data_IF_985313238155
#
_entry.id   IF_985313238155
#
_cell.length_a   1.000
_cell.length_b   1.000
_cell.length_c   1.000
_cell.angle_alpha   90.00
_cell.angle_beta   90.00
_cell.angle_gamma   90.00
#
_symmetry.space_group_name_H-M   'P 1'
#
loop_
_entity.id
_entity.type
_entity.pdbx_description
1 polymer ?
#
# COMPACT_ATOMS: atom_id res chain seq x y z
N UNK A 1 -17.98 0.03 -10.70
CA UNK A 1 -16.86 -1.05 -11.00
C UNK A 1 -17.08 -2.26 -10.42
N UNK A 2 -17.17 -2.27 -8.82
CA UNK A 2 -17.23 -3.66 -8.02
C UNK A 2 -18.62 -4.28 -7.93
N UNK A 3 -19.62 -3.85 -8.80
CA UNK A 3 -20.72 -4.27 -9.19
C UNK A 3 -20.63 -4.87 -10.70
N UNK A 4 -19.65 -4.71 -11.11
CA UNK A 4 -19.01 -4.87 -12.34
C UNK A 4 -18.41 -6.45 -12.37
N UNK A 5 -17.41 -6.33 -11.13
CA UNK A 5 -16.83 -7.57 -11.07
C UNK A 5 -17.99 -8.51 -10.67
N UNK A 6 -18.44 -8.18 -9.52
CA UNK A 6 -19.29 -9.05 -8.99
C UNK A 6 -20.13 -9.99 -10.28
N UNK A 7 -20.45 -9.40 -11.39
CA UNK A 7 -21.11 -9.90 -12.49
C UNK A 7 -20.37 -10.69 -13.53
N UNK A 8 -19.08 -10.46 -13.26
CA UNK A 8 -18.10 -11.26 -14.38
C UNK A 8 -17.01 -12.53 -12.93
N UNK A 9 -17.60 -12.35 -12.00
CA UNK A 9 -16.86 -12.71 -11.01
C UNK A 9 -15.91 -14.30 -11.15
N UNK A 10 -17.20 -14.74 -12.19
CA UNK A 10 -16.78 -16.26 -12.77
C UNK A 10 -16.24 -16.70 -13.77
N UNK A 11 -16.37 -15.67 -14.52
CA UNK A 11 -15.41 -15.59 -15.83
C UNK A 11 -13.88 -15.73 -15.76
N UNK A 12 -13.06 -16.12 -16.64
CA UNK A 12 -11.09 -16.20 -16.65
C UNK A 12 -11.46 -14.96 -16.88
N UNK A 13 -9.80 -14.70 -16.08
CA UNK A 13 -9.47 -13.00 -16.03
C UNK A 13 -10.29 -11.90 -15.13
N UNK A 14 -11.26 -11.94 -14.26
CA UNK A 14 -12.34 -11.22 -13.80
C UNK A 14 -11.57 -10.31 -12.72
N UNK A 15 -10.32 -10.67 -12.42
CA UNK A 15 -9.23 -10.08 -11.43
C UNK A 15 -9.03 -8.97 -12.43
N UNK A 16 -8.74 -8.46 -13.54
CA UNK A 16 -8.52 -7.02 -14.13
C UNK A 16 -9.42 -6.51 -13.93
N UNK A 17 -10.82 -6.41 -13.13
CA UNK A 17 -11.54 -5.60 -12.69
C UNK A 17 -11.37 -5.29 -11.25
N UNK A 18 -10.80 -5.90 -10.51
CA UNK A 18 -10.12 -5.75 -9.53
C UNK A 18 -8.94 -4.44 -9.54
N UNK A 19 -7.79 -5.20 -10.40
CA UNK A 19 -6.67 -4.13 -10.54
C UNK A 19 -7.33 -2.76 -10.95
N UNK A 20 -8.17 -2.62 -11.87
CA UNK A 20 -8.99 -1.19 -12.28
C UNK A 20 -9.65 -0.50 -11.08
N UNK A 21 -9.90 -1.53 -10.20
CA UNK A 21 -10.40 -0.54 -9.35
C UNK A 21 -9.59 -0.14 -8.01
N UNK A 22 -8.53 -0.81 -7.77
CA UNK A 22 -7.32 -0.44 -7.33
C UNK A 22 -6.46 0.91 -8.08
N UNK A 23 -6.47 1.01 -9.39
CA UNK A 23 -6.08 1.87 -9.99
C UNK A 23 -7.13 3.02 -9.45
N UNK A 24 -8.19 3.43 -10.15
CA UNK A 24 -9.40 4.19 -9.55
C UNK A 24 -9.45 4.54 -7.99
N UNK A 25 -9.27 3.73 -7.44
CA UNK A 25 -9.12 4.01 -5.45
C UNK A 25 -7.33 5.11 -5.74
N UNK A 26 -6.63 4.57 -6.31
CA UNK A 26 -5.41 5.38 -5.89
C UNK A 26 -5.36 6.59 -7.20
N UNK A 27 -6.09 6.97 -7.63
CA UNK A 27 -6.27 8.01 -8.57
C UNK A 27 -6.92 9.35 -7.34
N UNK A 28 -8.45 8.67 -6.61
CA UNK A 28 -8.77 8.99 -5.90
C UNK A 28 -8.52 9.76 -4.18
N UNK A 29 -7.13 9.37 -3.73
CA UNK A 29 -6.32 9.42 -3.10
C UNK A 29 -6.28 10.86 -3.29
N UNK A 30 -5.80 11.23 -4.25
CA UNK A 30 -5.41 12.74 -4.54
C UNK A 30 -6.96 13.85 -4.61
N UNK A 31 -7.64 13.33 -4.61
CA UNK A 31 -8.97 13.98 -4.54
C UNK A 31 -9.46 14.21 -3.00
N UNK A 32 -10.06 12.45 -2.36
CA UNK A 32 -9.87 12.94 -0.77
C UNK A 32 -9.56 11.55 -0.64
N UNK A 33 -8.82 11.17 1.05
CA UNK A 33 -8.68 10.40 1.80
C UNK A 33 -9.41 9.36 2.04
N UNK A 34 -11.00 10.13 2.00
CA UNK A 34 -11.97 8.86 2.73
C UNK A 34 -12.22 7.79 1.34
N UNK A 35 -12.20 8.45 0.35
CA UNK A 35 -12.33 7.43 -0.75
C UNK A 35 -11.68 5.69 -0.62
N UNK A 36 -10.82 5.67 0.55
CA UNK A 36 -10.47 4.65 0.82
C UNK A 36 -11.65 3.96 1.38
N UNK A 37 -12.43 4.46 2.24
CA UNK A 37 -13.17 3.49 3.05
C UNK A 37 -14.12 2.91 1.68
N UNK A 38 -13.92 2.67 0.76
CA UNK A 38 -14.78 1.40 -0.76
C UNK A 38 -13.68 0.36 -0.34
N UNK A 39 -12.73 0.14 -0.19
CA UNK A 39 -11.61 -0.91 0.19
C UNK A 39 -12.36 -1.88 1.00
N UNK A 40 -13.12 -1.40 2.63
CA UNK A 40 -13.79 -2.55 3.09
C UNK A 40 -15.04 -3.20 2.32
N UNK A 41 -15.71 -2.72 1.60
CA UNK A 41 -16.50 -2.97 0.51
C UNK A 41 -15.98 -3.55 -0.23
N UNK A 42 -15.38 -3.66 -0.75
CA UNK A 42 -14.45 -4.56 -2.11
C UNK A 42 -14.15 -5.68 -1.10
N UNK A 43 -13.69 -5.77 -0.31
CA UNK A 43 -12.92 -7.38 0.26
C UNK A 43 -14.65 -7.65 1.28
N UNK A 44 -15.63 -7.38 1.30
CA UNK A 44 -16.24 -7.81 1.55
C UNK A 44 -17.31 -8.21 0.85
N UNK A 45 -17.48 -7.72 -0.51
CA UNK A 45 -18.05 -8.35 -1.63
C UNK A 45 -17.84 -9.52 -2.33
N UNK A 46 -15.91 -9.27 -2.27
CA UNK A 46 -15.29 -10.14 -2.69
C UNK A 46 -15.45 -11.37 -1.36
N UNK A 47 -15.27 -11.30 -0.47
CA UNK A 47 -15.15 -12.67 0.09
C UNK A 47 -17.22 -13.24 -0.16
N UNK A 48 -18.23 -12.59 -0.30
CA UNK A 48 -19.51 -12.89 0.00
C UNK A 48 -19.51 -13.70 -1.18
N UNK A 49 -19.31 -13.46 -2.56
CA UNK A 49 -19.37 -13.86 -4.06
C UNK A 49 -18.14 -15.29 -4.25
N UNK A 50 -17.18 -15.31 -3.47
CA UNK A 50 -16.23 -16.18 -3.87
C UNK A 50 -16.06 -17.74 -2.98
N UNK A 51 -16.55 -17.33 -1.49
CA UNK A 51 -16.35 -17.90 -0.50
C UNK A 51 -17.96 -18.57 -0.20
N UNK A 52 -18.34 -19.70 -0.89
CA UNK A 52 -19.93 -20.78 -0.40
C UNK A 52 -20.09 -20.54 0.59
N UNK A 53 -21.06 -19.82 0.94
CA UNK A 53 -21.56 -19.88 2.36
C UNK A 53 -22.54 -21.32 3.00
N UNK A 54 -21.60 -22.34 4.27
CA UNK A 54 -22.11 -22.81 4.74
C UNK A 54 -22.53 -22.78 6.00
N UNK A 55 -23.67 -23.30 6.47
CA UNK A 55 -23.95 -23.53 8.58
C UNK A 55 -23.91 -21.82 8.80
N UNK A 56 -24.91 -20.99 9.34
CA UNK A 56 -25.49 -19.88 9.60
C UNK A 56 -23.87 -19.39 11.08
N UNK A 57 -23.14 -20.07 11.41
CA UNK A 57 -22.04 -20.16 12.44
C UNK A 57 -21.07 -19.72 11.72
N UNK A 58 -20.56 -20.64 10.98
CA UNK A 58 -19.33 -20.60 10.17
C UNK A 58 -19.40 -19.50 9.20
N UNK A 59 -20.60 -19.29 8.51
CA UNK A 59 -20.45 -17.71 7.90
C UNK A 59 -20.14 -16.82 8.77
N UNK A 60 -20.84 -16.38 9.74
CA UNK A 60 -20.59 -15.30 10.87
C UNK A 60 -18.88 -15.37 11.20
N UNK A 61 -18.05 -16.13 11.51
CA UNK A 61 -16.78 -16.13 11.69
C UNK A 61 -16.36 -15.65 10.42
N UNK A 62 -16.57 -16.65 10.00
CA UNK A 62 -16.09 -15.65 8.24
C UNK A 62 -16.17 -14.43 7.70
N UNK A 63 -17.65 -14.05 8.02
CA UNK A 63 -17.96 -12.75 7.50
C UNK A 63 -16.70 -11.26 8.69
N UNK A 64 -16.83 -12.20 9.76
CA UNK A 64 -16.08 -11.15 11.09
C UNK A 64 -14.70 -11.30 10.42
N UNK A 65 -14.15 -12.38 10.35
CA UNK A 65 -12.89 -12.17 9.42
C UNK A 65 -12.18 -11.25 8.68
N UNK A 66 -13.72 -11.63 7.50
CA UNK A 66 -13.53 -10.66 6.53
C UNK A 66 -12.98 -9.20 6.48
N UNK A 67 -14.55 -8.44 7.31
CA UNK A 67 -14.32 -8.31 8.45
C UNK A 67 -12.93 -7.01 8.84
N UNK A 68 -12.39 -7.88 9.39
CA UNK A 68 -11.11 -8.05 10.37
C UNK A 68 -9.98 -7.32 9.38
N UNK A 69 -10.09 -8.38 8.15
CA UNK A 69 -8.77 -8.30 7.15
C UNK A 69 -9.06 -6.78 6.26
N UNK A 70 -10.23 -6.40 5.92
CA UNK A 70 -10.44 -5.36 5.41
C UNK A 70 -9.92 -3.79 6.02
N UNK A 71 -10.31 -4.30 7.36
CA UNK A 71 -9.73 -2.87 8.59
C UNK A 71 -8.40 -3.17 8.55
N UNK A 72 -8.00 -3.88 7.91
CA UNK A 72 -6.64 -4.24 7.97
C UNK A 72 -5.99 -3.77 6.98
N UNK A 73 -6.36 -4.10 5.65
CA UNK A 73 -6.08 -3.38 4.62
C UNK A 73 -6.49 -2.11 4.28
N UNK A 74 -7.33 -1.90 4.78
CA UNK A 74 -7.56 -0.37 4.74
C UNK A 74 -6.89 0.14 5.59
N UNK A 75 -6.57 -0.24 7.10
CA UNK A 75 -5.15 0.61 7.45
C UNK A 75 -3.75 0.29 7.42
N UNK A 76 -3.31 -0.64 6.49
CA UNK A 76 -2.02 -1.11 5.76
C UNK A 76 -1.97 0.05 4.62
N UNK A 77 -2.97 0.39 3.88
CA UNK A 77 -3.12 1.03 2.79
C UNK A 77 -3.03 2.73 3.29
N UNK A 78 -3.93 3.20 4.55
CA UNK A 78 -4.11 4.50 4.96
C UNK A 78 -2.81 5.39 5.67
N UNK A 79 -2.10 3.93 6.48
CA UNK A 79 -0.64 4.65 7.33
C UNK A 79 -0.06 3.67 6.94
N UNK A 80 -0.15 2.58 6.19
CA UNK A 80 1.55 2.02 5.48
C UNK A 80 2.04 2.71 4.63
N UNK A 81 0.84 2.52 3.26
CA UNK A 81 1.84 2.73 1.76
C UNK A 81 1.84 4.29 1.98
N UNK A 82 0.58 5.16 2.00
CA UNK A 82 0.49 6.34 2.16
C UNK A 82 1.75 6.65 2.30
N UNK A 83 1.67 7.23 3.53
CA UNK A 83 2.85 8.05 4.19
C UNK A 83 4.54 6.86 4.47
N UNK A 84 3.93 5.82 3.99
CA UNK A 84 5.37 4.74 4.19
C UNK A 84 5.85 5.48 2.91
N UNK A 85 5.43 5.47 1.42
CA UNK A 85 6.56 5.64 0.67
C UNK A 85 7.41 6.60 0.90
N UNK A 86 6.84 8.04 1.45
CA UNK A 86 7.57 9.41 1.71
C UNK A 86 8.65 9.08 2.53
N UNK A 87 8.20 8.19 3.75
CA UNK A 87 9.06 7.54 4.59
C UNK A 87 10.31 6.96 4.00
N UNK A 88 10.29 5.98 3.39
CA UNK A 88 11.06 5.01 3.08
C UNK A 88 12.10 6.23 1.97
N UNK A 89 11.42 6.90 1.32
CA UNK A 89 12.05 7.95 -0.18
C UNK A 89 12.84 8.69 0.97
N UNK A 90 12.36 9.40 2.00
CA UNK A 90 13.37 10.17 2.58
C UNK A 90 14.10 9.90 3.25
N UNK A 91 14.27 8.06 3.56
CA UNK A 91 15.81 7.70 4.34
C UNK A 91 16.28 7.74 3.32
N UNK A 92 15.91 6.95 1.89
CA UNK A 92 17.10 6.94 1.10
C UNK A 92 17.54 8.58 0.78
N UNK A 93 16.53 9.45 0.23
CA UNK A 93 17.38 10.86 0.43
C UNK A 93 18.21 11.24 1.57
N UNK A 94 18.25 11.55 2.83
CA UNK A 94 18.58 11.25 3.70
C UNK A 94 20.30 10.82 3.75
N UNK A 95 20.12 9.56 3.67
CA UNK A 95 21.78 8.24 3.28
C UNK A 95 22.06 8.83 1.82
N UNK A 96 21.94 9.03 0.76
CA UNK A 96 22.60 9.81 -0.20
C UNK A 96 23.42 11.07 0.02
N UNK A 97 22.23 12.03 0.70
CA UNK A 97 23.04 13.50 1.09
C UNK A 97 23.78 13.65 1.98
N UNK A 98 23.42 13.00 3.00
CA UNK A 98 24.40 12.78 4.24
C UNK A 98 25.67 12.11 4.31
N UNK A 99 25.26 10.53 4.12
CA UNK A 99 26.31 9.73 3.86
C UNK A 99 27.53 9.93 2.33
N UNK A 100 26.70 9.67 1.31
CA UNK A 100 27.13 9.65 0.42
C UNK A 100 27.89 11.13 -0.20
N UNK A 101 27.06 12.29 0.38
CA UNK A 101 27.55 13.44 -0.28
C UNK A 101 26.82 13.98 -1.64
N UNK A 102 25.73 13.10 -1.84
CA UNK A 102 25.21 13.75 -3.47
C UNK A 102 24.41 14.79 -3.54
N UNK A 103 24.16 15.18 -4.42
CA UNK A 103 23.09 16.50 -4.85
C UNK A 103 21.82 16.15 -3.95
N UNK A 104 20.77 17.05 -3.57
CA UNK A 104 19.52 17.00 -3.18
C UNK A 104 18.76 16.33 -4.29
N UNK A 105 17.96 15.65 -3.98
CA UNK A 105 16.99 15.09 -4.66
C UNK A 105 17.46 13.62 -5.33
N UNK A 106 18.86 13.09 -5.46
CA UNK A 106 19.11 11.96 -6.06
C UNK A 106 18.97 10.48 -4.68
N UNK A 107 18.80 10.97 -3.72
CA UNK A 107 18.33 9.61 -3.40
C UNK A 107 16.52 9.00 -3.82
N UNK A 108 15.96 10.38 -3.73
CA UNK A 108 14.20 9.59 -4.26
C UNK A 108 14.47 9.48 -5.05
N UNK A 109 15.28 9.76 -6.35
CA UNK A 109 15.64 9.28 -7.54
C UNK A 109 15.55 7.52 -8.09
N UNK A 110 16.74 7.58 -7.24
CA UNK A 110 16.92 5.76 -6.43
C UNK A 110 16.08 5.46 -6.44
N UNK A 111 15.54 6.23 -5.36
CA UNK A 111 14.81 4.91 -4.41
C UNK A 111 13.41 4.69 -5.17
N UNK A 112 12.59 5.70 -6.19
CA UNK A 112 11.56 5.65 -7.34
C UNK A 112 12.38 4.34 -8.14
N UNK A 113 13.42 4.32 -8.63
CA UNK A 113 13.71 3.45 -9.61
C UNK A 113 13.66 1.76 -9.16
N UNK A 114 14.51 2.08 -7.95
CA UNK A 114 14.36 0.64 -6.64
C UNK A 114 13.12 0.18 -6.72
N UNK A 115 12.45 1.03 -6.41
CA UNK A 115 10.93 0.50 -5.99
C UNK A 115 9.73 0.12 -7.16
N UNK A 116 10.28 0.77 -8.17
CA UNK A 116 9.54 -0.16 -9.54
C UNK A 116 10.32 -1.08 -9.75
N UNK A 117 11.58 -1.37 -9.77
CA UNK A 117 12.58 -2.52 -10.22
C UNK A 117 11.61 -3.36 -9.65
N UNK A 118 11.71 -3.26 -8.08
CA UNK A 118 11.24 -4.44 -7.21
C UNK A 118 10.02 -4.92 -7.27
N UNK A 119 9.11 -4.20 -7.84
CA UNK A 119 7.58 -4.26 -7.85
C UNK A 119 7.51 -4.93 -9.14
N UNK A 120 7.98 -4.85 -10.49
CA UNK A 120 8.56 -5.35 -11.65
C UNK A 120 8.92 -6.67 -11.68
N UNK A 121 10.28 -6.91 -10.71
CA UNK A 121 10.72 -8.37 -10.46
C UNK A 121 9.82 -9.65 -9.82
N UNK A 122 9.18 -9.07 -8.74
CA UNK A 122 8.12 -9.90 -7.74
C UNK A 122 7.10 -9.87 -8.45
N UNK A 123 6.26 -8.97 -9.92
CA UNK A 123 5.31 -9.58 -10.77
C UNK A 123 5.88 -10.60 -11.49
N UNK A 124 7.08 -10.77 -11.92
CA UNK A 124 7.47 -11.48 -12.97
C UNK A 124 7.91 -12.90 -12.44
N UNK A 125 8.37 -12.44 -10.92
CA UNK A 125 8.52 -13.85 -10.24
C UNK A 125 7.37 -14.42 -10.01
N UNK A 126 6.32 -14.04 -9.68
CA UNK A 126 4.61 -14.53 -8.88
C UNK A 126 4.24 -15.40 -10.50
N UNK A 127 4.86 -14.89 -11.70
CA UNK A 127 3.74 -15.10 -12.96
C UNK A 127 5.05 -16.54 -13.18
N UNK A 128 6.26 -16.64 -13.13
CA UNK A 128 7.19 -17.94 -13.10
C UNK A 128 7.10 -19.32 -12.34
N UNK A 129 6.50 -18.78 -11.33
CA UNK A 129 5.93 -20.03 -10.54
C UNK A 129 7.51 -21.23 -10.13
N UNK A 130 8.45 -20.76 -10.52
CA UNK A 130 9.79 -21.31 -10.64
C UNK A 130 10.18 -21.62 -8.71
N UNK A 131 9.90 -20.81 -8.18
CA UNK A 131 11.04 -20.76 -6.54
C UNK A 131 9.75 -20.01 -6.00
N UNK A 132 9.21 -20.76 -4.65
CA UNK A 132 8.55 -20.19 -3.66
C UNK A 132 10.08 -19.57 -2.98
N UNK A 133 10.41 -19.60 -2.80
CA UNK A 133 11.42 -18.74 -1.58
C UNK A 133 11.42 -17.34 -2.61
N UNK A 134 11.96 -17.62 -3.43
CA UNK A 134 12.19 -16.26 -4.76
C UNK A 134 11.05 -15.46 -4.79
N UNK A 135 9.77 -16.06 -5.18
CA UNK A 135 8.34 -15.39 -4.74
C UNK A 135 8.29 -14.37 -3.83
N UNK A 136 8.90 -15.38 -2.36
CA UNK A 136 8.74 -14.54 -1.27
C UNK A 136 9.20 -13.45 -1.21
N UNK A 137 10.50 -13.90 -1.17
CA UNK A 137 11.39 -12.76 -0.83
C UNK A 137 11.07 -11.28 -2.00
N UNK A 138 10.73 -11.48 -3.47
CA UNK A 138 10.87 -10.15 -3.90
C UNK A 138 9.28 -10.11 -3.65
N UNK A 139 8.44 -10.68 -3.18
CA UNK A 139 6.83 -9.84 -2.43
C UNK A 139 7.54 -9.24 -1.34
N UNK A 140 7.95 -9.41 -0.29
CA UNK A 140 8.57 -9.15 0.78
C UNK A 140 9.22 -7.65 0.69
N UNK A 141 10.43 -7.89 -0.31
CA UNK A 141 11.17 -6.94 -0.36
C UNK A 141 10.27 -5.52 -1.07
N UNK A 142 8.92 -5.72 -2.18
CA UNK A 142 8.01 -5.16 -3.02
C UNK A 142 7.55 -4.39 -1.64
N UNK A 143 7.00 -4.87 -0.91
CA UNK A 143 6.07 -4.62 0.55
C UNK A 143 6.98 -3.42 1.43
N UNK A 144 8.23 -4.15 1.82
CA UNK A 144 9.30 -3.62 2.29
C UNK A 144 9.73 -1.96 1.27
N UNK A 145 9.36 -2.09 0.26
CA UNK A 145 9.74 -0.76 -0.10
C UNK A 145 8.81 0.46 -0.39
N UNK A 146 7.02 -0.54 -0.34
CA UNK A 146 6.03 0.46 -0.76
C UNK A 146 6.27 1.18 1.05
N UNK A 147 6.89 0.79 1.87
CA UNK A 147 6.85 1.11 3.33
C UNK A 147 5.59 1.37 4.45
N UNK A 148 4.73 -0.27 3.36
CA UNK A 148 4.05 -0.30 4.49
C UNK A 148 4.01 -1.25 5.70
N UNK A 149 5.02 -1.58 5.89
CA UNK A 149 5.56 -2.66 7.43
C UNK A 149 5.87 -1.08 8.65
N UNK A 150 6.58 -0.06 8.01
CA UNK A 150 7.13 0.75 8.62
C UNK A 150 5.98 1.60 9.38
N UNK A 151 5.88 1.70 10.88
CA UNK A 151 5.11 2.51 11.15
C UNK A 151 5.86 2.95 12.15
N UNK A 152 5.24 4.46 12.79
CA UNK A 152 5.66 5.30 13.64
C UNK A 152 6.94 6.12 13.12
N UNK A 153 7.82 6.41 13.65
CA UNK A 153 9.08 7.54 13.28
C UNK A 153 10.50 7.05 14.06
N UNK A 154 11.18 7.62 13.87
CA UNK A 154 13.08 6.74 13.83
C UNK A 154 13.12 5.42 14.11
N UNK A 155 13.88 5.54 15.21
CA UNK A 155 14.02 3.91 15.29
C UNK A 155 12.74 2.59 15.68
N UNK A 156 11.99 2.83 16.10
CA UNK A 156 10.64 2.10 16.77
C UNK A 156 10.01 1.83 14.89
N UNK A 157 10.33 2.81 14.18
CA UNK A 157 9.39 2.32 13.03
C UNK A 157 10.17 1.35 12.15
N UNK A 158 11.77 1.20 12.32
CA UNK A 158 12.60 0.28 11.35
C UNK A 158 12.02 -0.88 12.60
N UNK A 159 11.51 -1.24 13.77
CA UNK A 159 12.15 -2.24 14.49
C UNK A 159 10.65 -2.96 14.32
N UNK A 160 9.61 -1.80 14.05
CA UNK A 160 7.98 -2.49 13.61
C UNK A 160 7.94 -3.21 12.58
N UNK A 161 8.61 -2.26 11.43
CA UNK A 161 8.76 -2.75 10.32
C UNK A 161 9.54 -4.46 10.09
N UNK A 162 10.95 -4.56 10.52
CA UNK A 162 11.25 -5.68 10.64
C UNK A 162 10.04 -6.82 11.21
N UNK A 163 9.81 -6.77 12.57
CA UNK A 163 8.66 -7.76 13.19
C UNK A 163 7.37 -7.54 11.96
N UNK A 164 6.89 -6.86 11.20
CA UNK A 164 5.37 -7.09 10.40
C UNK A 164 6.41 -7.62 9.33
N UNK A 165 7.64 -7.28 8.70
CA UNK A 165 8.15 -8.49 7.67
C UNK A 165 8.77 -9.87 7.91
N UNK A 166 8.95 -10.01 8.82
CA UNK A 166 8.81 -11.78 9.82
C UNK A 166 7.44 -12.04 9.95
N UNK A 167 6.39 -11.52 10.57
CA UNK A 167 5.30 -12.02 10.52
C UNK A 167 4.54 -12.49 8.76
N UNK A 168 4.95 -11.29 8.21
CA UNK A 168 4.36 -11.25 6.43
C UNK A 168 5.20 -13.15 6.34
N UNK A 169 6.05 -12.88 6.21
CA UNK A 169 7.18 -13.82 5.65
C UNK A 169 6.88 -15.55 6.32
N UNK A 170 6.04 -15.48 7.72
CA UNK A 170 5.64 -16.38 8.16
C UNK A 170 4.00 -16.94 7.71
N UNK A 171 3.86 -15.85 7.35
CA UNK A 171 2.32 -15.89 6.85
C UNK A 171 2.37 -16.82 5.78
N UNK A 172 3.30 -16.32 4.56
CA UNK A 172 3.67 -16.59 3.30
C UNK A 172 3.94 -18.02 2.87
N UNK A 173 5.01 -18.73 4.44
CA UNK A 173 4.74 -20.07 4.46
C UNK A 173 4.33 -20.82 4.85
N UNK A 174 2.98 -20.45 5.43
CA UNK A 174 2.32 -20.96 6.16
C UNK A 174 1.18 -21.96 5.17
N UNK A 175 1.30 -23.65 5.89
CA UNK A 175 0.52 -24.11 4.94
C UNK A 175 -0.88 -24.73 6.08
N UNK A 176 -2.16 -24.84 5.20
CA UNK A 176 -3.10 -25.28 5.94
C UNK A 176 -3.79 -26.67 5.19
N UNK A 177 -3.22 -27.56 5.59
CA UNK A 177 -4.05 -28.90 5.21
C UNK A 177 -3.15 -29.10 3.82
N UNK A 178 -1.93 -28.45 3.72
CA UNK A 178 -1.23 -29.15 2.63
C UNK A 178 -0.80 -28.22 1.86
N UNK A 179 -1.64 -27.27 1.60
CA UNK A 179 -1.96 -26.40 0.47
C UNK A 179 -1.48 -24.86 1.31
N UNK A 180 -0.58 -23.69 0.28
CA UNK A 180 -0.53 -22.68 0.96
C UNK A 180 -1.60 -21.68 0.98
N UNK A 181 -1.58 -21.41 2.31
CA UNK A 181 -2.17 -20.57 2.45
C UNK A 181 -2.59 -18.87 1.15
N UNK A 182 -1.27 -18.50 0.89
CA UNK A 182 -1.07 -17.36 0.29
C UNK A 182 -0.76 -17.97 -1.20
N UNK A 183 -1.59 -18.15 -2.09
CA UNK A 183 -1.05 -18.98 -3.53
C UNK A 183 0.10 -17.85 -4.03
N UNK A 184 0.54 -18.32 -5.77
CA UNK A 184 1.07 -17.40 -5.98
C UNK A 184 0.15 -16.66 -6.92
N UNK A 185 -1.36 -16.99 -7.33
CA UNK A 185 -2.06 -15.98 -8.06
C UNK A 185 -2.84 -15.04 -7.32
N UNK A 186 -2.22 -15.28 -5.82
CA UNK A 186 -2.86 -14.05 -4.84
C UNK A 186 -1.71 -13.29 -4.45
N UNK A 187 -0.51 -13.60 -4.72
CA UNK A 187 0.46 -12.82 -4.65
C UNK A 187 0.42 -11.54 -5.77
N UNK A 188 0.09 -12.35 -7.39
CA UNK A 188 0.53 -11.46 -8.44
C UNK A 188 -0.83 -10.34 -8.58
N UNK A 189 -1.68 -11.34 -8.43
CA UNK A 189 -3.12 -10.34 -8.28
C UNK A 189 -3.03 -8.73 -7.09
N UNK A 190 -2.68 -9.57 -5.91
CA UNK A 190 -1.76 -8.20 -4.93
C UNK A 190 -0.95 -7.34 -5.34
N UNK A 191 0.12 -7.86 -5.97
CA UNK A 191 1.40 -7.27 -6.52
C UNK A 191 0.77 -6.18 -7.71
N UNK A 192 -0.10 -6.93 -8.29
CA UNK A 192 -0.85 -5.76 -9.46
C UNK A 192 -1.63 -4.98 -8.86
N UNK A 193 -2.79 -5.10 -8.11
CA UNK A 193 -3.29 -4.08 -7.47
C UNK A 193 -2.09 -2.80 -6.64
N UNK A 194 -1.37 -3.53 -6.12
CA UNK A 194 -0.18 -2.59 -5.27
C UNK A 194 0.30 -2.02 -6.13
N UNK A 195 0.66 -1.85 -7.47
CA UNK A 195 1.11 -1.08 -8.34
C UNK A 195 0.36 -0.56 -8.94
N UNK A 196 -1.10 -0.81 -9.15
CA UNK A 196 -1.57 -0.15 -9.84
C UNK A 196 -2.48 0.82 -8.33
N UNK A 197 -2.10 0.83 -7.71
CA UNK A 197 -2.97 2.15 -6.77
C UNK A 197 -1.55 3.04 -6.56
N UNK A 198 -0.41 2.73 -6.98
CA UNK A 198 0.97 3.52 -6.74
C UNK A 198 0.80 3.94 -7.73
N UNK A 199 0.58 3.90 -9.05
CA UNK A 199 0.40 4.65 -10.50
C UNK A 199 -0.79 5.54 -10.44
N UNK A 200 -2.29 5.21 -9.79
CA UNK A 200 -3.03 6.20 -9.50
C UNK A 200 -2.49 7.06 -7.75
N UNK A 201 -1.99 7.04 -7.64
CA UNK A 201 -1.47 7.28 -6.27
C UNK A 201 0.04 8.41 -6.51
N UNK A 202 0.26 8.26 -7.76
CA UNK A 202 1.75 8.74 -8.22
C UNK A 202 1.07 10.48 -8.55
N UNK A 203 -0.41 10.59 -9.32
CA UNK A 203 -1.03 12.12 -9.46
C UNK A 203 -0.34 13.06 -8.52
N UNK A 204 -0.22 12.71 -7.18
CA UNK A 204 0.12 13.60 -6.30
C UNK A 204 1.83 14.21 -6.48
N UNK A 205 2.95 13.54 -7.37
CA UNK A 205 3.67 14.24 -7.75
C UNK A 205 3.35 15.19 -8.60
N UNK A 206 2.61 15.67 -9.25
CA UNK A 206 1.66 16.30 -10.06
C UNK A 206 1.63 17.82 -8.84
N UNK A 207 1.85 17.74 -7.61
CA UNK A 207 1.66 19.09 -6.45
C UNK A 207 2.89 19.23 -6.61
N UNK A 208 3.78 18.46 -6.25
CA UNK A 208 5.23 18.57 -5.92
C UNK A 208 6.04 19.34 -7.31
N UNK A 209 5.73 18.84 -8.39
CA UNK A 209 6.30 19.60 -9.98
C UNK A 209 5.55 21.10 -9.75
N UNK A 210 4.48 21.22 -9.58
CA UNK A 210 3.60 22.60 -9.58
C UNK A 210 3.86 23.25 -8.34
N UNK A 211 4.72 23.01 -7.30
CA UNK A 211 4.86 23.64 -6.35
C UNK A 211 6.17 24.15 -6.64
N UNK A 212 7.04 23.34 -7.10
CA UNK A 212 8.49 23.73 -7.65
C UNK A 212 8.89 24.90 -8.52
N UNK A 213 7.25 24.89 -9.15
CA UNK A 213 6.93 26.45 -10.30
C UNK A 213 6.63 27.55 -9.74
N UNK A 214 7.17 27.47 -8.36
CA UNK A 214 6.77 28.79 -7.57
C UNK A 214 5.03 29.65 -7.66
N UNK A 215 4.15 28.51 -8.08
CA UNK A 215 2.82 29.37 -8.54
C UNK A 215 1.99 30.23 -7.17
N UNK A 216 1.17 31.81 -7.10
CA UNK A 216 1.25 32.41 -6.34
C UNK A 216 0.69 32.15 -5.47
N UNK A 217 -0.10 30.59 -5.61
CA UNK A 217 -0.77 29.90 -4.79
C UNK A 217 -0.12 28.81 -4.26
N UNK A 218 0.48 28.35 -3.15
CA UNK A 218 1.27 27.69 -3.17
C UNK A 218 1.34 26.58 -2.00
N UNK A 219 0.00 25.77 -1.31
CA UNK A 219 -0.02 26.03 -0.07
C UNK A 219 0.44 24.86 0.36
N UNK A 220 1.26 25.35 1.81
CA UNK A 220 2.81 24.36 2.59
C UNK A 220 4.02 24.40 1.41
N UNK A 221 4.03 24.72 0.47
CA UNK A 221 5.11 24.81 -0.71
C UNK A 221 5.71 22.93 -0.56
N UNK A 222 5.04 21.95 -1.12
CA UNK A 222 5.84 20.95 -1.05
C UNK A 222 5.88 20.31 -2.23
N UNK A 223 7.71 21.21 -2.29
CA UNK A 223 8.70 21.20 -3.58
C UNK A 223 9.51 19.47 -2.78
N UNK A 224 9.40 18.85 -2.30
CA UNK A 224 10.50 18.29 -1.86
C UNK A 224 9.46 16.57 -0.99
N UNK A 225 10.57 15.55 -0.97
CA UNK A 225 9.73 14.64 -0.43
C UNK A 225 9.40 14.67 1.18
N UNK A 226 9.95 15.69 1.83
CA UNK A 226 10.02 16.20 3.08
C UNK A 226 8.43 16.67 3.38
N UNK A 227 8.63 18.14 2.60
CA UNK A 227 7.75 18.80 2.63
C UNK A 227 6.16 18.32 2.02
N UNK A 228 6.25 16.98 0.97
CA UNK A 228 5.37 16.62 0.40
C UNK A 228 4.88 15.44 1.85
N UNK A 229 6.07 15.10 2.48
CA UNK A 229 5.37 14.27 3.73
C UNK A 229 4.28 15.19 4.83
N UNK A 230 4.61 16.44 5.48
CA UNK A 230 4.55 17.50 5.94
C UNK A 230 2.66 17.62 5.57
N UNK A 231 2.65 17.78 4.27
CA UNK A 231 1.54 18.42 3.20
C UNK A 231 0.30 16.90 3.31
N UNK A 232 1.12 15.80 3.47
CA UNK A 232 -0.13 14.87 3.68
C UNK A 232 -0.74 14.13 4.87
N UNK A 233 0.17 14.92 6.55
CA UNK A 233 -0.03 14.46 7.60
C UNK A 233 -0.73 15.91 7.62
N UNK A 234 -1.20 16.50 7.53
CA UNK A 234 -1.96 17.69 6.97
C UNK A 234 -1.73 18.51 8.75
N UNK A 235 0.24 18.68 8.50
CA UNK A 235 0.70 19.54 9.86
C UNK A 235 0.55 20.74 10.09
N UNK A 236 0.08 21.47 8.90
CA UNK A 236 -0.37 22.60 9.54
C UNK A 236 -1.49 23.09 9.75
N UNK A 237 -2.39 22.38 10.12
CA UNK A 237 -4.07 22.25 10.98
C UNK A 237 -3.74 21.97 12.06
N UNK A 238 -2.40 21.67 12.50
CA UNK A 238 -2.46 21.49 14.40
C UNK A 238 -3.39 20.03 14.69
N UNK A 239 -2.56 19.70 15.51
CA UNK A 239 -3.02 18.54 16.31
C UNK A 239 -4.37 18.74 17.34
N UNK A 240 -5.90 18.79 17.00
CA UNK A 240 -6.56 19.09 17.61
C UNK A 240 -6.69 18.23 19.42
N UNK A 241 -6.80 18.60 20.34
CA UNK A 241 -6.78 17.86 21.65
C UNK A 241 -7.95 16.79 21.72
N UNK A 242 -7.40 15.54 22.44
CA UNK A 242 -8.53 14.79 22.42
C UNK A 242 -10.07 14.82 23.25
N UNK A 243 -9.45 15.45 24.44
CA UNK A 243 -9.82 16.50 25.33
C UNK A 243 -9.78 17.97 25.17
N UNK A 244 -11.31 18.85 24.92
CA UNK A 244 -10.90 20.17 24.93
C UNK A 244 -10.89 20.55 26.69
N UNK A 245 -9.82 20.97 26.91
CA UNK A 245 -10.01 21.49 28.30
C UNK A 245 -10.56 22.79 27.93
N UNK A 246 -11.59 23.00 28.03
CA UNK A 246 -12.49 24.40 28.31
C UNK A 246 -11.94 24.67 29.86
N UNK A 247 -11.25 25.99 29.67
CA UNK A 247 -10.67 26.75 30.92
C UNK A 247 -11.82 27.95 30.46
#
# INVERSE_FOLDING_TARGET
>A
LILKWEDHADEPHSDRWLVLIMYMTGLSIGVHLLNLLCLPAIVLVYYYRKCPQPDSRKDLYGSIAALVISVVILGAVLYGLVPGIVRVGGWFELLFVNVFGCPFNTGEIVYIILLIATLVWAIYESYKDQSLKRQNIAFLLSVAMLGIPFFGYGWSAVLIGIVVLALIWLVLQYKRQGKLLITSRIKNTSLLCMMMLLIGYSSYAVIVIRSAANPPMDQNSPEDIFTLGDYLARDQYGQRPLRSEER
#
